data_IF_522406344231
#
_entry.id   IF_522406344231
#
_cell.length_a   1.000
_cell.length_b   1.000
_cell.length_c   1.000
_cell.angle_alpha   90.00
_cell.angle_beta   90.00
_cell.angle_gamma   90.00
#
_symmetry.space_group_name_H-M   'P 1'
#
loop_
_entity.id
_entity.type
_entity.pdbx_description
1 polymer ?
#
# COMPACT_ATOMS: atom_id res chain seq x y z
N UNK A 1 -16.22 -0.49 13.70
CA UNK A 1 -14.69 0.39 13.39
C UNK A 1 -14.72 1.14 14.83
N UNK A 2 -13.35 1.61 14.71
CA UNK A 2 -12.45 1.97 15.80
C UNK A 2 -13.45 3.28 16.49
N UNK A 3 -13.22 3.76 17.75
CA UNK A 3 -13.66 5.23 18.01
C UNK A 3 -12.24 6.26 17.49
N UNK A 4 -12.97 7.25 17.13
CA UNK A 4 -12.31 8.59 16.36
C UNK A 4 -12.47 10.14 16.90
N UNK A 5 -11.98 9.98 17.16
CA UNK A 5 -12.07 11.91 17.83
C UNK A 5 -11.21 12.82 17.70
N UNK A 6 -11.26 14.22 18.27
CA UNK A 6 -9.68 15.14 18.44
C UNK A 6 -8.81 14.23 18.24
N UNK A 7 -8.07 14.41 17.23
CA UNK A 7 -6.33 14.24 16.99
C UNK A 7 -6.19 13.07 16.78
N UNK A 8 -7.03 11.95 16.27
CA UNK A 8 -7.21 10.94 15.58
C UNK A 8 -6.81 11.59 13.74
N UNK A 9 -5.98 10.62 13.34
CA UNK A 9 -5.98 11.04 11.64
C UNK A 9 -5.96 9.88 11.00
N UNK A 10 -6.16 9.83 9.36
CA UNK A 10 -5.78 8.80 8.60
C UNK A 10 -7.46 8.81 7.54
N UNK A 11 -7.78 7.42 7.23
CA UNK A 11 -8.44 7.17 6.21
C UNK A 11 -9.74 7.15 7.07
N UNK A 12 -10.11 6.60 8.34
CA UNK A 12 -11.01 6.23 9.39
C UNK A 12 -11.56 8.01 9.24
N UNK A 13 -10.68 8.69 9.67
CA UNK A 13 -11.04 10.20 9.75
C UNK A 13 -11.34 11.08 8.66
N UNK A 14 -11.00 10.47 7.08
CA UNK A 14 -11.39 11.42 5.71
C UNK A 14 -12.81 10.17 5.53
N UNK A 15 -12.86 9.47 5.25
CA UNK A 15 -14.33 8.56 5.35
C UNK A 15 -15.71 9.58 6.56
N UNK A 16 -14.88 9.87 7.94
CA UNK A 16 -16.04 10.17 8.69
C UNK A 16 -16.25 11.90 8.16
N UNK A 17 -15.34 12.41 7.54
CA UNK A 17 -15.14 13.95 7.17
C UNK A 17 -16.15 13.98 5.61
N UNK A 18 -15.99 13.09 4.84
CA UNK A 18 -16.88 12.56 4.03
C UNK A 18 -18.21 12.58 4.09
N UNK A 19 -18.85 11.75 4.55
CA UNK A 19 -19.90 11.27 4.97
C UNK A 19 -20.37 12.80 6.21
N UNK A 20 -20.36 13.48 6.70
CA UNK A 20 -20.75 14.62 7.07
C UNK A 20 -20.80 15.84 5.94
N UNK A 21 -19.90 15.78 4.89
CA UNK A 21 -19.73 16.39 3.61
C UNK A 21 -20.53 16.45 3.02
N UNK A 22 -21.57 15.12 2.77
CA UNK A 22 -22.58 14.74 2.23
C UNK A 22 -23.73 14.77 2.69
N UNK A 23 -23.95 14.87 4.64
CA UNK A 23 -24.94 15.57 5.01
C UNK A 23 -25.19 16.94 5.01
N UNK A 24 -24.06 17.96 4.57
CA UNK A 24 -23.81 19.41 4.49
C UNK A 24 -23.51 19.71 6.08
N UNK A 25 -22.99 19.08 6.41
CA UNK A 25 -22.74 19.27 8.16
C UNK A 25 -20.86 19.62 8.18
N UNK A 26 -20.18 19.47 6.44
CA UNK A 26 -18.71 19.88 6.95
C UNK A 26 -18.47 20.42 5.46
N UNK A 27 -18.21 21.94 5.38
CA UNK A 27 -17.84 22.50 4.35
C UNK A 27 -16.79 22.44 3.90
N UNK A 28 -15.30 21.66 4.78
CA UNK A 28 -14.07 21.73 4.36
C UNK A 28 -13.14 20.83 3.62
N UNK A 29 -12.15 20.96 3.92
CA UNK A 29 -11.22 19.86 3.02
C UNK A 29 -11.04 18.61 3.93
N UNK A 30 -11.44 17.37 3.04
CA UNK A 30 -11.27 16.64 3.43
C UNK A 30 -10.07 15.69 3.65
N UNK A 31 -8.85 15.98 4.72
CA UNK A 31 -8.02 16.23 4.66
C UNK A 31 -7.16 14.89 5.83
N UNK A 32 -8.22 13.99 6.39
CA UNK A 32 -7.84 12.78 7.20
C UNK A 32 -7.60 13.40 8.59
N UNK A 33 -7.74 14.72 8.91
CA UNK A 33 -7.19 14.84 10.02
C UNK A 33 -8.69 15.38 11.30
N UNK A 34 -8.99 14.45 12.39
CA UNK A 34 -9.82 15.07 13.49
C UNK A 34 -9.29 16.51 14.18
N UNK A 35 -9.20 17.73 13.48
CA UNK A 35 -9.39 18.77 14.57
C UNK A 35 -10.89 19.15 14.74
N UNK A 36 -10.43 20.65 14.76
CA UNK A 36 -11.62 21.36 15.74
C UNK A 36 -12.81 21.33 14.21
N UNK A 37 -12.41 21.55 13.08
CA UNK A 37 -13.49 21.61 12.18
C UNK A 37 -14.90 20.52 12.28
N UNK A 38 -13.71 18.96 12.13
CA UNK A 38 -14.52 17.86 12.13
C UNK A 38 -14.67 17.69 13.35
N UNK A 39 -14.21 17.91 14.58
CA UNK A 39 -14.86 17.79 15.70
C UNK A 39 -16.59 18.14 16.42
N UNK A 40 -16.51 19.53 15.78
CA UNK A 40 -17.52 20.70 15.86
C UNK A 40 -18.64 19.75 15.08
N UNK A 41 -18.42 19.70 13.50
CA UNK A 41 -19.29 18.84 12.17
C UNK A 41 -19.72 17.62 12.91
N UNK A 42 -18.72 16.63 14.15
CA UNK A 42 -19.35 15.60 15.04
C UNK A 42 -20.35 15.94 15.47
N UNK A 43 -19.82 16.95 16.51
CA UNK A 43 -21.33 17.32 17.68
C UNK A 43 -22.64 17.74 16.69
N UNK A 44 -22.22 18.63 15.55
CA UNK A 44 -23.89 19.31 15.13
C UNK A 44 -24.03 17.65 14.74
N UNK A 45 -23.75 16.75 14.27
CA UNK A 45 -24.56 15.66 13.92
C UNK A 45 -25.07 14.76 15.02
N UNK A 46 -24.46 14.89 15.92
CA UNK A 46 -24.72 13.73 17.30
C UNK A 46 -26.23 14.74 17.68
N UNK A 47 -26.07 15.93 18.12
CA UNK A 47 -27.43 16.86 18.15
C UNK A 47 -28.58 16.59 17.47
N UNK A 48 -28.01 16.95 16.25
CA UNK A 48 -29.58 16.71 14.95
C UNK A 48 -29.82 14.91 14.85
N UNK A 49 -28.67 14.10 15.41
CA UNK A 49 -29.37 12.44 15.32
C UNK A 49 -29.70 12.14 17.23
N UNK A 50 -30.05 13.13 17.54
CA UNK A 50 -30.36 12.97 19.34
C UNK A 50 -29.02 11.94 20.25
N UNK A 51 -28.17 12.28 19.78
CA UNK A 51 -26.72 11.26 20.50
C UNK A 51 -26.34 12.27 21.41
N UNK A 52 -25.72 11.95 22.43
CA UNK A 52 -24.72 12.53 23.07
C UNK A 52 -23.56 13.53 22.28
N UNK A 53 -23.95 14.51 22.79
CA UNK A 53 -23.05 15.90 21.97
C UNK A 53 -21.56 16.12 22.11
N UNK A 54 -20.52 14.67 22.19
CA UNK A 54 -19.30 14.77 22.93
C UNK A 54 -18.09 15.08 21.88
N UNK A 55 -18.82 14.94 20.83
CA UNK A 55 -17.67 15.30 19.54
C UNK A 55 -16.48 13.83 19.22
N UNK A 56 -17.19 12.85 19.57
CA UNK A 56 -16.13 11.31 19.49
C UNK A 56 -17.08 11.08 18.93
N UNK A 57 -16.77 10.26 17.86
CA UNK A 57 -17.18 8.94 16.70
C UNK A 57 -17.50 7.57 17.56
N UNK A 58 -17.80 7.46 18.30
CA UNK A 58 -17.62 6.02 19.16
C UNK A 58 -18.90 5.16 19.08
N UNK A 59 -19.32 3.75 19.00
CA UNK A 59 -20.11 2.93 18.45
C UNK A 59 -21.88 3.81 18.41
N UNK A 60 -21.76 4.64 19.55
CA UNK A 60 -23.28 4.66 19.27
C UNK A 60 -23.38 5.59 18.17
N UNK A 61 -22.58 6.61 17.63
CA UNK A 61 -22.43 7.36 16.79
C UNK A 61 -22.25 6.59 15.58
N UNK A 62 -21.31 6.00 15.07
CA UNK A 62 -20.54 4.70 14.00
C UNK A 62 -22.38 4.12 13.60
N UNK A 63 -23.24 3.76 14.45
CA UNK A 63 -24.30 3.02 14.32
C UNK A 63 -25.46 3.99 13.85
N UNK A 64 -25.66 4.88 14.27
CA UNK A 64 -25.98 6.03 13.52
C UNK A 64 -25.80 6.35 12.31
N UNK A 65 -24.31 6.50 11.72
CA UNK A 65 -24.07 6.62 10.46
C UNK A 65 -24.09 5.84 9.60
N UNK A 66 -24.37 4.41 9.59
CA UNK A 66 -24.47 3.17 9.17
C UNK A 66 -26.39 3.44 8.79
N UNK A 67 -27.06 3.73 10.01
CA UNK A 67 -28.44 3.98 9.61
C UNK A 67 -28.97 5.15 8.46
N UNK A 68 -28.15 5.64 8.49
CA UNK A 68 -27.82 7.33 7.42
C UNK A 68 -27.59 6.87 6.10
N UNK A 69 -26.36 5.53 6.16
CA UNK A 69 -25.94 5.35 4.80
C UNK A 69 -24.50 5.43 4.43
N UNK A 70 -23.48 5.87 5.94
CA UNK A 70 -22.44 6.06 5.45
C UNK A 70 -21.56 4.50 5.08
N UNK A 71 -22.07 3.43 6.21
CA UNK A 71 -22.07 1.84 5.29
C UNK A 71 -22.68 1.11 5.52
N UNK A 72 -23.24 0.31 5.01
CA UNK A 72 -24.09 -1.21 5.85
C UNK A 72 -23.55 -1.94 6.27
N UNK A 73 -23.70 -2.52 7.55
CA UNK A 73 -22.72 -3.51 7.78
C UNK A 73 -23.41 -4.87 7.65
N UNK A 74 -24.29 -4.63 6.96
CA UNK A 74 -25.17 -6.03 6.04
C UNK A 74 -25.30 -6.53 5.23
N UNK A 75 -24.83 -5.77 4.20
CA UNK A 75 -24.76 -6.16 2.58
C UNK A 75 -22.69 -6.74 2.50
N UNK A 76 -22.24 -7.50 3.18
CA UNK A 76 -21.26 -8.12 3.22
C UNK A 76 -21.27 -9.20 1.59
N UNK A 77 -22.28 -8.86 0.92
CA UNK A 77 -22.48 -9.41 -0.57
C UNK A 77 -21.36 -8.88 -1.60
N UNK A 78 -20.62 -9.23 -2.04
CA UNK A 78 -19.21 -8.51 -2.65
C UNK A 78 -19.05 -7.43 -2.51
N UNK A 79 -17.70 -7.21 -2.76
CA UNK A 79 -17.45 -6.07 -2.80
C UNK A 79 -18.28 -4.69 -3.92
N UNK A 80 -18.81 -4.24 -2.97
CA UNK A 80 -19.55 -2.75 -3.94
C UNK A 80 -18.25 -1.63 -4.52
N UNK A 81 -17.18 -2.15 -5.48
CA UNK A 81 -16.97 -1.14 -5.40
C UNK A 81 -17.44 -0.06 -5.88
N UNK A 82 -17.43 0.58 -4.66
CA UNK A 82 -17.86 2.16 -5.29
C UNK A 82 -17.77 3.13 -6.52
N UNK A 83 -18.84 3.50 -7.37
CA UNK A 83 -19.26 3.90 -8.67
C UNK A 83 -18.21 4.93 -8.98
N UNK A 84 -17.45 5.72 -7.88
CA UNK A 84 -16.61 7.10 -8.08
C UNK A 84 -15.75 6.65 -7.24
N UNK A 85 -14.83 5.34 -7.88
CA UNK A 85 -13.42 5.06 -7.25
C UNK A 85 -12.63 5.53 -8.87
N UNK A 86 -12.20 6.86 -9.22
CA UNK A 86 -11.43 7.18 -10.36
C UNK A 86 -10.05 6.66 -10.12
N UNK A 87 -9.88 5.56 -10.03
CA UNK A 87 -8.48 4.74 -10.63
C UNK A 87 -7.64 5.19 -11.88
N UNK A 88 -6.88 6.38 -11.74
CA UNK A 88 -6.20 6.56 -13.45
C UNK A 88 -5.10 5.13 -13.17
N UNK A 89 -5.14 4.61 -14.51
CA UNK A 89 -3.82 4.20 -14.90
C UNK A 89 -3.60 4.85 -15.81
N UNK A 90 -2.10 4.98 -15.95
CA UNK A 90 -1.05 5.77 -16.86
C UNK A 90 -0.77 4.54 -17.64
N UNK A 91 -1.00 4.43 -19.25
CA UNK A 91 0.45 3.58 -19.84
C UNK A 91 1.21 3.97 -20.48
N UNK A 92 1.71 3.32 -19.87
CA UNK A 92 3.84 3.44 -19.77
C UNK A 92 4.70 1.59 -20.27
N UNK A 93 3.95 1.35 -21.52
CA UNK A 93 4.10 0.11 -22.00
C UNK A 93 5.73 -0.33 -22.68
N UNK A 94 6.00 -1.57 -21.73
CA UNK A 94 7.32 -1.58 -22.06
C UNK A 94 7.47 -2.23 -23.49
N UNK A 95 8.70 -2.30 -24.31
CA UNK A 95 8.47 -2.59 -25.54
C UNK A 95 8.33 -4.61 -25.26
N UNK A 96 7.33 -5.02 -27.19
CA UNK A 96 7.19 -6.13 -26.75
C UNK A 96 8.25 -7.03 -26.58
N UNK A 97 9.01 -6.78 -26.59
CA UNK A 97 10.36 -7.77 -26.62
C UNK A 97 11.00 -8.01 -24.86
N UNK A 98 10.21 -7.26 -23.65
CA UNK A 98 10.64 -6.71 -22.69
C UNK A 98 9.60 -7.51 -21.52
N UNK A 99 8.65 -7.76 -22.02
CA UNK A 99 7.47 -9.08 -21.05
C UNK A 99 7.09 -10.04 -22.14
N UNK A 100 6.34 -11.28 -21.74
CA UNK A 100 5.79 -11.96 -22.39
C UNK A 100 4.33 -12.38 -22.25
N UNK A 101 3.28 -12.39 -22.84
CA UNK A 101 2.10 -13.12 -23.55
C UNK A 101 1.91 -14.24 -22.81
N UNK A 102 0.48 -14.56 -21.86
CA UNK A 102 0.19 -15.81 -21.50
C UNK A 102 -1.46 -15.82 -21.61
N UNK A 103 -2.03 -17.03 -21.61
CA UNK A 103 -3.46 -17.07 -21.75
C UNK A 103 -3.84 -18.38 -20.70
N UNK A 104 -3.02 -17.51 -19.80
CA UNK A 104 -2.69 -18.70 -18.27
C UNK A 104 -3.73 -17.28 -17.67
N UNK A 105 -4.78 -17.87 -16.79
CA UNK A 105 -6.23 -16.90 -16.05
C UNK A 105 -4.89 -16.94 -15.06
N UNK A 106 -4.80 -15.25 -14.38
CA UNK A 106 -4.84 -15.01 -13.47
C UNK A 106 -5.45 -15.21 -12.22
N UNK A 107 -4.26 -15.87 -11.02
CA UNK A 107 -4.89 -16.39 -9.50
C UNK A 107 -4.35 -15.95 -8.75
N UNK A 108 -3.02 -15.34 -8.47
CA UNK A 108 -2.59 -14.59 -7.46
C UNK A 108 -1.85 -13.26 -7.75
N UNK A 109 -2.31 -12.52 -6.59
CA UNK A 109 -1.85 -10.84 -7.31
C UNK A 109 -0.08 -10.98 -5.98
N UNK A 110 0.99 -10.18 -6.46
CA UNK A 110 2.28 -10.33 -5.55
C UNK A 110 2.23 -8.43 -5.50
N UNK A 111 2.22 -8.52 -4.56
CA UNK A 111 2.89 -6.99 -4.07
C UNK A 111 3.71 -6.47 -3.07
N UNK A 112 4.85 -5.65 -3.70
CA UNK A 112 6.35 -5.69 -3.89
C UNK A 112 6.82 -4.02 -3.59
N UNK A 113 7.91 -3.71 -3.65
CA UNK A 113 8.35 -1.96 -3.44
C UNK A 113 9.36 -2.44 -4.32
N UNK A 114 10.23 -1.13 -4.79
CA UNK A 114 11.14 -1.36 -5.52
C UNK A 114 12.54 -0.74 -5.12
N UNK A 115 12.57 -0.71 -3.80
CA UNK A 115 13.87 -0.19 -3.39
C UNK A 115 14.57 0.97 -4.09
N UNK A 116 13.81 1.54 -4.47
CA UNK A 116 14.17 2.49 -5.14
C UNK A 116 13.16 4.21 -5.30
N UNK A 117 13.61 5.08 -6.34
CA UNK A 117 13.05 6.48 -6.25
C UNK A 117 11.36 6.24 -6.88
N UNK A 118 11.05 7.45 -6.60
CA UNK A 118 9.40 8.08 -6.30
C UNK A 118 8.73 7.52 -7.78
N UNK A 119 9.28 7.79 -8.71
CA UNK A 119 8.80 7.74 -10.62
C UNK A 119 8.57 6.85 -11.40
N UNK A 120 7.40 5.77 -11.20
CA UNK A 120 6.99 4.99 -11.52
C UNK A 120 6.96 4.94 -12.97
N UNK A 121 7.54 5.68 -13.87
CA UNK A 121 7.51 5.60 -15.41
C UNK A 121 9.25 5.59 -15.55
N UNK A 122 10.38 6.01 -14.80
CA UNK A 122 11.56 5.95 -14.59
C UNK A 122 11.82 4.82 -14.19
N UNK A 123 11.14 3.80 -13.37
CA UNK A 123 11.06 1.96 -12.64
C UNK A 123 10.81 1.23 -13.99
N UNK A 124 9.68 1.53 -15.29
CA UNK A 124 9.32 0.84 -16.10
C UNK A 124 10.27 1.13 -17.43
N UNK A 125 10.91 2.91 -17.40
CA UNK A 125 12.09 2.91 -18.52
C UNK A 125 13.13 1.87 -17.84
N UNK A 126 13.60 1.30 -16.96
CA UNK A 126 14.66 1.08 -16.18
C UNK A 126 14.52 -0.56 -16.31
N UNK A 127 13.38 -0.94 -16.63
CA UNK A 127 13.02 -2.38 -16.28
C UNK A 127 13.67 -2.52 -18.34
N UNK A 128 13.13 -1.89 -19.16
CA UNK A 128 13.69 -2.05 -20.37
C UNK A 128 14.80 -1.72 -21.05
N UNK A 129 15.96 -1.66 -20.21
CA UNK A 129 16.82 -1.45 -19.99
C UNK A 129 17.89 -1.99 -19.30
N UNK A 130 17.07 -3.53 -18.42
CA UNK A 130 17.68 -4.15 -17.64
C UNK A 130 18.29 -5.36 -18.39
N UNK A 131 19.54 -5.44 -18.60
CA UNK A 131 20.29 -7.36 -19.15
C UNK A 131 19.90 -8.25 -18.11
N UNK A 132 18.76 -8.09 -17.07
CA UNK A 132 18.88 -9.34 -16.23
C UNK A 132 17.67 -10.08 -17.24
N UNK A 133 17.06 -10.11 -18.12
CA UNK A 133 16.03 -10.02 -19.42
C UNK A 133 14.50 -9.73 -18.45
N UNK A 134 13.52 -10.12 -18.94
CA UNK A 134 11.85 -9.43 -18.93
C UNK A 134 11.97 -9.71 -17.56
N UNK A 135 12.46 -8.45 -16.52
CA UNK A 135 11.54 -8.55 -14.90
C UNK A 135 11.28 -7.30 -15.04
N UNK A 136 9.69 -7.39 -15.06
CA UNK A 136 9.15 -6.45 -14.92
C UNK A 136 7.38 -7.07 -13.95
N UNK A 137 7.11 -6.05 -13.29
CA UNK A 137 5.71 -6.28 -12.58
C UNK A 137 4.90 -5.78 -13.55
N UNK A 138 3.25 -5.82 -14.15
CA UNK A 138 2.22 -5.39 -14.71
C UNK A 138 2.21 -4.16 -14.35
N UNK A 139 1.86 -4.19 -12.78
CA UNK A 139 1.71 -2.10 -12.51
C UNK A 139 3.28 -1.36 -11.68
N UNK A 140 3.16 -0.39 -11.11
CA UNK A 140 4.40 0.55 -10.45
C UNK A 140 3.28 1.60 -9.90
N UNK A 141 3.37 1.62 -8.68
CA UNK A 141 2.32 2.67 -7.93
C UNK A 141 3.40 3.55 -7.53
N UNK A 142 3.56 4.96 -8.29
CA UNK A 142 4.41 5.83 -7.72
C UNK A 142 4.43 6.68 -6.15
N UNK A 143 5.10 6.88 -5.58
CA UNK A 143 5.21 7.96 -3.87
C UNK A 143 5.88 9.30 -3.71
N UNK A 144 6.20 9.60 -2.84
CA UNK A 144 6.59 10.65 -2.31
C UNK A 144 7.96 10.71 -2.51
N UNK A 145 8.67 11.88 -2.86
CA UNK A 145 9.77 11.72 -2.65
C UNK A 145 10.59 11.97 -1.43
N UNK A 146 11.66 10.71 -1.04
CA UNK A 146 11.93 10.45 0.39
C UNK A 146 12.81 11.67 0.69
N UNK A 147 12.91 12.87 0.00
CA UNK A 147 13.81 13.87 0.31
C UNK A 147 13.47 15.19 0.63
N UNK A 148 12.17 15.12 0.02
CA UNK A 148 11.59 16.78 0.37
C UNK A 148 10.20 15.99 0.34
N UNK A 149 9.44 15.44 0.33
CA UNK A 149 7.92 14.72 0.16
C UNK A 149 7.51 15.43 -0.95
N UNK A 150 8.03 15.48 -1.86
CA UNK A 150 7.46 16.26 -3.34
C UNK A 150 6.45 15.15 -3.53
N UNK A 151 5.34 15.45 -4.35
CA UNK A 151 3.85 14.44 -4.18
C UNK A 151 3.38 14.22 -5.74
N UNK A 152 4.41 14.65 -6.81
CA UNK A 152 4.35 14.94 -8.37
C UNK A 152 4.14 13.51 -8.81
N UNK A 153 4.68 12.31 -8.12
CA UNK A 153 4.43 11.21 -8.26
C UNK A 153 3.40 10.17 -7.37
N UNK A 154 3.51 10.81 -6.23
CA UNK A 154 2.49 10.11 -5.07
C UNK A 154 1.10 9.60 -5.63
N UNK A 155 0.95 8.21 -5.59
CA UNK A 155 -0.50 7.31 -6.01
C UNK A 155 -0.54 7.56 -7.26
N UNK A 156 0.16 8.01 -8.35
CA UNK A 156 0.45 7.65 -9.62
C UNK A 156 0.54 6.12 -9.94
N UNK A 157 -0.36 5.35 -10.58
CA UNK A 157 -0.50 4.37 -11.39
C UNK A 157 -0.21 4.06 -12.55
N UNK A 158 0.80 3.49 -12.86
CA UNK A 158 1.61 3.12 -14.31
C UNK A 158 1.31 1.57 -14.56
N UNK A 159 0.91 1.22 -15.67
CA UNK A 159 0.76 0.05 -16.39
C UNK A 159 2.11 -0.43 -17.24
N UNK A 160 3.00 -1.03 -17.13
CA UNK A 160 4.13 -1.14 -17.90
C UNK A 160 3.36 -2.59 -18.93
N UNK A 161 2.95 -3.06 -19.02
CA UNK A 161 2.36 -3.91 -20.52
C UNK A 161 0.84 -4.44 -20.40
N UNK A 162 -0.03 -4.46 -21.11
CA UNK A 162 -1.29 -4.94 -21.37
C UNK A 162 -1.38 -6.37 -20.34
N UNK A 163 -2.88 -6.14 -20.08
CA UNK A 163 -3.27 -7.01 -19.75
C UNK A 163 -3.24 -8.83 -20.47
N UNK A 164 -3.05 -9.67 -20.00
CA UNK A 164 -2.29 -11.34 -20.51
C UNK A 164 -0.59 -11.05 -20.26
N UNK A 165 -0.11 -9.86 -20.12
CA UNK A 165 1.14 -9.79 -19.98
C UNK A 165 1.88 -10.66 -18.54
N UNK A 166 3.12 -10.48 -18.43
CA UNK A 166 3.90 -11.25 -17.53
C UNK A 166 5.45 -10.93 -17.57
N UNK A 167 5.83 -10.82 -16.60
CA UNK A 167 7.75 -10.47 -16.36
C UNK A 167 7.68 -11.36 -15.03
N UNK A 168 9.06 -11.91 -15.29
CA UNK A 168 9.53 -12.06 -13.91
C UNK A 168 9.83 -11.24 -12.62
N UNK A 169 8.95 -11.81 -11.59
CA UNK A 169 9.22 -10.24 -10.67
C UNK A 169 9.26 -11.62 -9.53
N UNK A 170 9.18 -12.19 -9.47
CA UNK A 170 9.32 -13.50 -7.83
C UNK A 170 10.43 -14.27 -7.53
N UNK A 171 11.31 -14.22 -8.59
CA UNK A 171 12.84 -14.70 -8.36
C UNK A 171 12.59 -16.15 -7.92
N UNK A 172 11.54 -17.05 -8.00
CA UNK A 172 11.21 -18.56 -7.51
C UNK A 172 11.07 -19.52 -8.98
N UNK A 173 11.47 -20.44 -8.36
CA UNK A 173 11.40 -21.64 -9.39
C UNK A 173 10.48 -22.03 -10.26
N UNK A 174 9.01 -21.32 -9.98
CA UNK A 174 7.31 -21.76 -10.24
C UNK A 174 6.89 -20.88 -10.70
N UNK A 175 7.66 -21.40 -12.29
CA UNK A 175 6.74 -20.76 -13.44
C UNK A 175 5.72 -20.07 -14.22
N UNK A 176 5.38 -21.37 -13.18
CA UNK A 176 2.60 -21.12 -13.38
C UNK A 176 2.78 -19.73 -12.47
N UNK A 177 3.13 -19.74 -11.18
CA UNK A 177 3.66 -18.50 -10.46
C UNK A 177 3.47 -17.05 -10.98
N UNK A 178 4.28 -17.21 -12.08
CA UNK A 178 4.59 -16.14 -12.34
C UNK A 178 4.00 -15.69 -13.98
N UNK A 179 2.96 -17.12 -14.99
CA UNK A 179 2.45 -16.33 -15.61
C UNK A 179 1.09 -16.29 -14.85
N UNK A 180 0.44 -16.97 -14.46
CA UNK A 180 -0.87 -16.80 -13.65
C UNK A 180 -0.50 -15.72 -12.18
N UNK A 181 0.26 -14.78 -12.05
CA UNK A 181 0.24 -13.84 -11.10
C UNK A 181 0.28 -12.12 -12.03
N UNK A 182 -0.31 -11.19 -11.55
CA UNK A 182 -0.38 -9.90 -11.28
C UNK A 182 0.75 -9.24 -10.20
N UNK A 183 1.60 -8.59 -10.79
CA UNK A 183 2.51 -8.31 -9.82
C UNK A 183 2.51 -6.52 -10.14
N UNK A 184 2.74 -5.78 -8.82
CA UNK A 184 2.71 -4.46 -8.23
C UNK A 184 3.99 -4.33 -7.87
N UNK A 185 4.64 -3.32 -8.42
CA UNK A 185 5.97 -2.66 -7.68
C UNK A 185 5.37 -1.33 -7.13
N UNK A 186 5.55 -0.79 -5.76
CA UNK A 186 5.09 0.32 -5.02
C UNK A 186 6.81 0.96 -4.64
N UNK A 187 6.72 2.17 -5.47
CA UNK A 187 8.05 3.10 -5.65
C UNK A 187 8.27 3.49 -3.97
N UNK A 188 9.28 2.80 -3.78
CA UNK A 188 9.72 2.82 -1.94
C UNK A 188 10.95 2.65 -1.46
N UNK A 189 11.78 2.88 -0.79
CA UNK A 189 13.08 2.47 -0.88
C UNK A 189 13.82 1.86 0.50
N UNK A 190 12.47 0.86 1.25
CA UNK A 190 12.38 -0.20 2.05
C UNK A 190 13.26 0.48 3.33
N UNK A 191 13.91 -0.26 3.53
CA UNK A 191 14.89 -0.22 5.07
C UNK A 191 16.10 0.91 4.97
N UNK A 192 15.80 2.06 5.95
CA UNK A 192 16.17 3.27 6.39
C UNK A 192 17.42 2.55 7.62
N UNK A 193 18.46 3.69 7.39
CA UNK A 193 19.75 3.14 8.66
C UNK A 193 19.39 4.25 9.53
N UNK A 194 20.07 4.65 10.69
CA UNK A 194 20.83 5.84 11.27
C UNK A 194 21.55 5.99 11.37
N UNK A 195 22.04 7.51 11.28
CA UNK A 195 23.45 8.06 10.98
C UNK A 195 24.57 7.15 10.34
N UNK A 196 23.89 6.84 9.35
CA UNK A 196 24.86 6.28 8.02
C UNK A 196 24.33 4.95 7.13
N UNK A 197 24.98 4.96 6.09
CA UNK A 197 25.02 3.59 5.50
C UNK A 197 25.58 2.52 4.93
N UNK A 198 25.50 1.55 4.74
CA UNK A 198 26.45 0.00 4.09
C UNK A 198 26.55 0.52 2.51
N UNK A 199 28.04 0.69 2.67
CA UNK A 199 28.12 0.93 1.20
C UNK A 199 29.15 -0.33 0.73
N UNK A 200 29.40 -0.77 -0.29
CA UNK A 200 30.73 -2.04 -0.99
C UNK A 200 31.65 -1.05 -1.42
N UNK A 201 32.81 -1.03 -0.48
CA UNK A 201 34.36 -0.45 -1.20
C UNK A 201 35.29 -1.34 -0.81
N UNK A 202 35.85 -1.46 -2.15
CA UNK A 202 36.47 -2.64 -2.68
C UNK A 202 36.04 -4.38 -2.35
N UNK A 203 34.76 -4.13 -2.79
CA UNK A 203 34.21 -5.98 -2.42
C UNK A 203 34.14 -5.87 -0.83
N UNK A 204 34.30 -5.26 -0.09
CA UNK A 204 33.72 -5.21 1.55
C UNK A 204 32.65 -4.42 1.95
N UNK A 205 31.66 -4.98 2.60
CA UNK A 205 30.90 -4.26 3.24
C UNK A 205 31.12 -3.05 4.00
N UNK A 206 30.90 -1.64 3.66
CA UNK A 206 31.94 -0.86 4.86
C UNK A 206 30.75 0.03 5.47
N UNK A 207 30.61 0.61 6.67
CA UNK A 207 29.86 1.69 7.00
C UNK A 207 30.31 2.88 6.80
N UNK A 208 29.80 3.87 6.05
CA UNK A 208 30.05 5.16 6.08
C UNK A 208 29.09 5.72 7.23
N UNK A 209 29.75 6.51 7.69
CA UNK A 209 29.41 7.42 8.54
C UNK A 209 29.04 8.56 8.42
N UNK A 210 27.66 9.13 8.67
CA UNK A 210 26.48 10.43 7.98
C UNK A 210 26.36 11.25 9.85
N UNK A 211 24.84 12.11 9.58
CA UNK A 211 24.84 12.83 10.53
C UNK A 211 24.58 11.90 11.49
N UNK A 212 23.90 12.08 12.88
CA UNK A 212 23.87 11.23 14.09
C UNK A 212 22.20 11.86 13.86
N UNK A 213 21.40 11.01 14.17
CA UNK A 213 19.64 11.36 14.22
C UNK A 213 19.06 11.64 12.98
N UNK A 214 19.87 11.28 11.61
CA UNK A 214 19.38 11.47 10.19
C UNK A 214 19.36 9.92 9.92
N UNK A 215 18.32 9.85 8.68
CA UNK A 215 18.45 8.64 8.57
C UNK A 215 18.36 8.35 7.04
N UNK A 216 18.95 7.38 6.56
CA UNK A 216 19.68 7.06 4.75
C UNK A 216 19.05 5.68 4.26
N UNK A 217 19.02 5.90 3.52
CA UNK A 217 18.75 5.02 2.07
C UNK A 217 20.37 4.07 1.71
N UNK A 218 20.08 3.00 1.93
CA UNK A 218 21.51 1.61 1.54
C UNK A 218 22.11 2.70 0.23
N UNK A 219 21.62 3.86 -0.52
CA UNK A 219 22.52 4.43 -1.41
C UNK A 219 23.20 5.71 -0.78
N UNK A 220 22.85 6.16 0.14
CA UNK A 220 22.99 7.09 1.45
C UNK A 220 22.39 8.17 0.54
N UNK A 221 21.37 8.23 0.30
CA UNK A 221 20.38 9.03 0.33
C UNK A 221 19.48 9.58 1.65
N UNK A 222 19.56 10.57 2.04
CA UNK A 222 19.03 11.13 3.39
C UNK A 222 18.06 11.27 3.58
N UNK A 223 16.92 10.84 4.44
CA UNK A 223 15.56 11.10 4.29
C UNK A 223 14.94 11.86 5.14
N UNK A 224 13.51 12.78 4.23
CA UNK A 224 13.14 13.55 5.42
C UNK A 224 12.59 12.68 6.66
N UNK A 225 12.63 13.33 7.31
CA UNK A 225 12.19 12.88 8.70
C UNK A 225 10.61 12.43 8.65
N UNK A 226 9.64 13.10 7.98
CA UNK A 226 8.69 13.13 7.69
C UNK A 226 8.20 11.75 6.43
N UNK A 227 9.47 11.03 6.06
CA UNK A 227 9.49 10.24 5.28
C UNK A 227 10.05 8.62 6.15
N UNK A 228 10.51 8.96 7.41
CA UNK A 228 10.97 7.91 8.23
C UNK A 228 9.61 7.18 9.06
N UNK A 229 8.72 5.75 8.73
CA UNK A 229 8.51 5.38 9.79
C UNK A 229 9.00 4.14 10.40
N UNK A 230 8.49 4.13 12.10
CA UNK A 230 9.47 3.69 13.15
C UNK A 230 8.54 2.12 13.35
N UNK A 231 8.86 1.18 13.38
CA UNK A 231 7.90 -0.43 13.60
C UNK A 231 8.26 -0.25 15.21
N UNK A 232 7.03 -0.76 15.37
CA UNK A 232 7.05 -0.98 16.76
C UNK A 232 8.04 -2.13 17.23
N UNK A 233 8.20 -3.55 16.41
CA UNK A 233 8.93 -4.29 16.33
C UNK A 233 9.81 -4.31 15.22
N UNK A 234 11.53 -4.74 14.88
CA UNK A 234 11.78 -5.01 14.05
C UNK A 234 11.19 -5.91 12.83
N UNK A 235 11.54 -5.29 11.72
CA UNK A 235 11.09 -6.52 10.70
C UNK A 235 12.62 -6.80 9.77
N UNK A 236 13.12 -8.51 9.67
CA UNK A 236 14.32 -8.24 8.82
C UNK A 236 15.05 -7.74 9.44
N UNK A 237 15.24 -7.30 10.42
CA UNK A 237 16.88 -6.62 10.90
C UNK A 237 16.87 -5.17 11.13
N UNK A 238 15.51 -4.52 10.75
CA UNK A 238 15.28 -3.11 10.56
C UNK A 238 14.16 -2.87 11.11
N UNK A 239 14.50 -1.15 12.33
CA UNK A 239 13.23 -0.94 12.54
C UNK A 239 12.50 0.76 11.76
N UNK A 240 13.81 1.15 11.25
CA UNK A 240 13.48 2.16 10.56
C UNK A 240 12.58 1.97 8.86
N UNK A 241 12.34 2.80 8.42
CA UNK A 241 11.88 2.32 6.76
C UNK A 241 10.96 3.73 6.14
N UNK A 242 11.06 3.57 4.63
CA UNK A 242 10.66 4.76 3.98
C UNK A 242 9.19 4.52 3.97
N UNK A 243 8.53 5.67 4.72
CA UNK A 243 6.81 5.30 4.41
C UNK A 243 6.18 4.93 3.57
N UNK A 244 5.44 4.52 3.28
CA UNK A 244 4.25 3.87 2.27
C UNK A 244 3.22 5.80 2.56
N UNK A 245 3.21 6.41 1.76
CA UNK A 245 2.49 7.20 1.55
C UNK A 245 0.92 7.03 1.74
N UNK A 246 0.23 8.01 2.24
CA UNK A 246 -1.63 7.97 2.80
C UNK A 246 -1.98 7.62 1.55
N UNK A 247 -1.46 8.28 0.39
CA UNK A 247 -2.35 8.28 -1.39
C UNK A 247 -1.49 7.53 -1.62
N UNK A 248 -0.52 6.48 -1.32
CA UNK A 248 0.39 5.02 -1.91
C UNK A 248 -0.89 4.28 -1.77
N UNK A 249 -1.21 4.03 -0.23
CA UNK A 249 -1.90 3.02 0.59
C UNK A 249 -3.43 2.98 0.06
N UNK A 250 -3.89 4.26 -1.03
CA UNK A 250 -5.49 4.44 -0.63
C UNK A 250 -5.62 3.96 -2.61
N UNK A 251 -4.06 4.48 -3.28
CA UNK A 251 -4.40 3.85 -4.73
C UNK A 251 -4.00 2.85 -4.59
N UNK A 252 -3.35 1.60 -3.65
CA UNK A 252 -3.21 0.57 -3.75
C UNK A 252 -4.31 -0.05 -3.53
N UNK A 253 -5.08 0.17 -2.51
CA UNK A 253 -6.15 -0.69 -2.26
C UNK A 253 -7.20 -0.81 -3.59
N UNK A 254 -6.91 0.56 -4.13
CA UNK A 254 -8.23 0.86 -4.91
C UNK A 254 -7.48 0.00 -6.45
N UNK A 255 -6.46 -0.70 -6.54
CA UNK A 255 -5.73 -1.11 -7.69
C UNK A 255 -5.61 -2.53 -7.18
N UNK A 256 -5.75 -3.07 -5.79
CA UNK A 256 -6.39 -4.43 -5.83
C UNK A 256 -7.75 -4.58 -5.80
N UNK A 257 -8.88 -3.90 -5.94
CA UNK A 257 -9.93 -3.91 -5.52
C UNK A 257 -10.09 -4.33 -7.38
N UNK A 258 -9.57 -3.42 -8.17
CA UNK A 258 -9.63 -3.44 -9.74
C UNK A 258 -9.03 -4.59 -10.41
N UNK A 259 -7.49 -4.93 -9.74
CA UNK A 259 -7.47 -6.56 -10.28
C UNK A 259 -8.27 -7.47 -9.74
N UNK A 260 -8.67 -7.69 -8.75
CA UNK A 260 -9.19 -8.71 -8.24
C UNK A 260 -10.66 -8.85 -8.85
N UNK A 261 -11.34 -7.75 -9.20
CA UNK A 261 -12.74 -7.97 -9.97
C UNK A 261 -12.35 -8.26 -11.35
N UNK A 262 -11.22 -7.62 -12.62
CA UNK A 262 -10.83 -7.75 -13.28
C UNK A 262 -10.70 -9.41 -13.75
N UNK A 263 -9.82 -9.84 -12.95
CA UNK A 263 -9.19 -11.31 -12.94
C UNK A 263 -9.73 -11.95 -12.36
N UNK A 264 -10.97 -12.18 -11.50
CA UNK A 264 -11.49 -12.60 -10.34
C UNK A 264 -10.66 -13.57 -9.73
N UNK A 265 -10.25 -12.29 -8.66
CA UNK A 265 -9.38 -13.08 -7.69
C UNK A 265 -9.46 -12.46 -6.20
N UNK A 266 -10.31 -13.26 -5.37
CA UNK A 266 -10.73 -12.77 -3.89
C UNK A 266 -9.33 -12.23 -3.51
N UNK A 267 -8.95 -10.99 -3.45
CA UNK A 267 -8.16 -9.70 -2.81
C UNK A 267 -7.76 -10.30 -1.15
N UNK A 268 -9.26 -11.03 -0.95
CA UNK A 268 -8.93 -11.02 1.19
C UNK A 268 -8.45 -12.29 1.22
N UNK A 269 -8.01 -12.99 0.39
CA UNK A 269 -7.04 -14.62 0.76
C UNK A 269 -6.12 -14.22 0.23
N UNK A 270 -5.48 -15.14 1.00
CA UNK A 270 -3.83 -15.18 1.52
C UNK A 270 -3.33 -14.48 2.53
N UNK A 271 -2.51 -13.20 2.22
CA UNK A 271 -1.81 -11.84 3.05
C UNK A 271 -3.15 -11.67 4.19
N UNK A 272 -4.25 -11.32 3.92
CA UNK A 272 -5.18 -11.06 4.58
C UNK A 272 -5.67 -11.57 5.77
N UNK A 273 -6.19 -12.73 4.84
CA UNK A 273 -6.28 -13.94 6.22
C UNK A 273 -5.03 -14.19 7.34
N UNK A 274 -3.94 -14.45 6.50
CA UNK A 274 -2.46 -14.91 7.87
C UNK A 274 -2.50 -13.24 8.16
N UNK A 275 -2.93 -12.06 7.97
CA UNK A 275 -2.49 -10.97 8.87
C UNK A 275 -3.57 -11.07 10.33
N UNK A 276 -4.68 -11.70 9.61
CA UNK A 276 -6.04 -12.03 11.10
C UNK A 276 -5.69 -12.85 11.58
N UNK A 277 -5.02 -13.62 11.36
CA UNK A 277 -4.02 -14.81 12.26
C UNK A 277 -3.03 -14.57 12.95
N UNK A 278 -2.12 -13.88 12.55
CA UNK A 278 -0.51 -13.37 12.76
C UNK A 278 -0.13 -12.43 13.28
N UNK A 279 -1.21 -10.97 13.10
CA UNK A 279 -0.54 -9.43 12.51
C UNK A 279 0.16 -9.31 11.83
N UNK A 280 1.32 -8.51 12.32
CA UNK A 280 2.46 -8.11 11.45
C UNK A 280 3.27 -9.56 11.38
N UNK A 281 3.42 -10.58 11.91
CA UNK A 281 4.47 -11.77 11.84
C UNK A 281 3.84 -12.29 10.24
N UNK A 282 3.07 -11.96 9.87
CA UNK A 282 2.13 -12.16 8.28
C UNK A 282 3.46 -11.90 7.48
N UNK A 283 3.93 -10.98 7.64
CA UNK A 283 5.03 -10.92 6.81
C UNK A 283 6.51 -11.50 6.63
N UNK A 284 6.66 -12.00 8.14
CA UNK A 284 7.66 -12.91 7.74
C UNK A 284 7.53 -14.53 7.86
N UNK A 285 6.33 -14.86 7.43
CA UNK A 285 5.66 -16.09 7.20
C UNK A 285 6.18 -16.69 5.44
N UNK A 286 7.22 -17.30 5.39
CA UNK A 286 7.75 -17.26 4.22
C UNK A 286 7.64 -18.60 3.78
N UNK A 287 6.40 -19.10 2.97
CA UNK A 287 6.40 -20.73 2.38
C UNK A 287 6.04 -20.57 0.57
N UNK A 288 6.38 -21.15 -0.14
CA UNK A 288 6.23 -20.77 -2.00
C UNK A 288 5.06 -21.87 -1.79
N UNK A 289 5.23 -22.72 -0.77
CA UNK A 289 3.72 -24.04 -0.92
C UNK A 289 2.78 -23.60 -0.54
N UNK A 290 3.01 -22.35 0.82
CA UNK A 290 1.83 -21.90 1.11
C UNK A 290 0.96 -20.80 0.35
N UNK A 291 1.51 -20.11 -0.92
CA UNK A 291 1.35 -19.10 -1.48
C UNK A 291 0.71 -20.15 -3.01
N UNK A 292 1.36 -20.61 -3.34
CA UNK A 292 1.10 -21.88 -4.55
C UNK A 292 -0.15 -22.50 -4.16
N UNK A 293 -0.55 -23.25 -3.10
CA UNK A 293 -2.13 -23.60 -2.48
C UNK A 293 -3.04 -22.57 -2.32
N UNK A 294 -3.21 -21.48 -1.59
CA UNK A 294 -3.90 -20.49 -1.56
C UNK A 294 -3.61 -19.35 -3.08
N UNK A 295 -4.96 -19.14 -3.53
CA UNK A 295 -4.84 -18.02 -4.66
C UNK A 295 -5.32 -16.75 -3.76
N UNK A 296 -4.89 -16.09 -4.66
CA UNK A 296 -5.14 -14.52 -3.97
C UNK A 296 -3.96 -13.43 -3.73
N UNK A 297 -4.26 -12.77 -2.76
CA UNK A 297 -3.11 -11.70 -2.64
C UNK A 297 -2.14 -12.21 -1.55
N UNK A 298 -0.97 -11.76 -2.30
CA UNK A 298 0.41 -11.92 -1.53
C UNK A 298 1.41 -10.97 -1.46
N UNK A 299 2.27 -10.79 -0.79
CA UNK A 299 3.71 -9.92 -0.90
C UNK A 299 4.99 -11.12 -1.17
N UNK A 300 6.07 -10.41 -1.58
CA UNK A 300 7.15 -11.14 -1.96
C UNK A 300 7.48 -11.64 -0.78
N UNK A 301 7.75 -11.10 0.42
CA UNK A 301 8.38 -12.00 1.77
C UNK A 301 7.39 -13.05 1.82
N UNK A 302 6.49 -13.72 1.12
CA UNK A 302 5.77 -15.08 1.85
C UNK A 302 6.03 -15.69 1.06
N UNK A 303 6.72 -15.53 -0.21
CA UNK A 303 7.25 -16.39 -1.58
C UNK A 303 9.04 -16.31 -1.16
N UNK A 304 9.94 -15.53 -0.89
CA UNK A 304 10.62 -15.23 -0.96
C UNK A 304 11.54 -14.56 0.53
N UNK A 305 12.52 -15.93 0.77
CA UNK A 305 13.01 -15.45 2.19
C UNK A 305 14.16 -14.38 2.26
N UNK A 306 14.88 -13.89 1.21
CA UNK A 306 15.52 -13.26 1.30
C UNK A 306 15.23 -11.64 0.85
N UNK A 307 13.99 -11.58 0.63
CA UNK A 307 13.13 -10.74 0.42
C UNK A 307 12.89 -9.63 1.46
N UNK A 308 12.71 -7.80 1.35
CA UNK A 308 12.16 -7.08 2.40
C UNK A 308 10.57 -6.28 2.12
N UNK A 309 10.49 -6.58 0.55
CA UNK A 309 8.92 -6.19 0.31
C UNK A 309 8.18 -6.96 0.18
N UNK A 310 6.94 -6.31 0.79
CA UNK A 310 6.24 -5.20 1.56
C UNK A 310 6.86 -5.37 3.24
N UNK A 311 7.20 -4.38 3.95
CA UNK A 311 6.66 -4.36 5.57
C UNK A 311 5.73 -4.15 5.69
N UNK A 312 5.78 -4.40 7.19
CA UNK A 312 4.28 -3.96 7.93
C UNK A 312 4.30 -3.04 8.85
N UNK A 313 4.10 -1.80 7.74
CA UNK A 313 3.79 -0.56 8.02
C UNK A 313 2.48 -0.39 8.69
N UNK A 314 2.12 -0.09 9.89
CA UNK A 314 0.45 -0.18 10.40
C UNK A 314 -0.72 0.11 9.19
N UNK A 315 -0.94 1.34 8.74
CA UNK A 315 -1.50 2.02 7.83
C UNK A 315 -1.74 0.73 6.88
N UNK A 316 -0.85 0.17 6.22
CA UNK A 316 -0.57 -1.00 5.30
C UNK A 316 -2.02 -2.17 5.32
N UNK A 317 -1.17 -2.36 6.95
CA UNK A 317 -1.61 -3.47 7.47
C UNK A 317 -3.52 -3.08 7.68
N UNK A 318 -3.67 -1.89 8.36
CA UNK A 318 -5.35 -1.51 8.00
C UNK A 318 -5.98 -1.68 6.91
N UNK A 319 -5.55 -1.11 5.75
CA UNK A 319 -5.52 -1.35 4.36
C UNK A 319 -6.10 -3.11 4.35
N UNK A 320 -5.03 -3.67 3.93
CA UNK A 320 -5.11 -5.02 3.79
C UNK A 320 -6.29 -5.41 5.05
N UNK A 321 -6.41 -5.58 6.07
CA UNK A 321 -7.69 -5.96 6.55
C UNK A 321 -9.15 -5.03 6.26
N UNK A 322 -8.88 -4.24 5.13
CA UNK A 322 -10.27 -3.32 5.03
C UNK A 322 -10.75 -4.00 3.69
N UNK A 323 -9.89 -5.13 3.08
CA UNK A 323 -10.04 -5.17 1.48
C UNK A 323 -11.62 -6.42 1.60
#
# INVERSE_FOLDING_TARGET
METIKKGSKGIIVEYWQEFLKNLQLYSYKVDGDFGNLTHNSTIEFQRTNGLVADGIVGKRTWDKAYELGIITTDEMEEPVVPEDFDLIIEKSYLPKNEYYVTDEKKDWIFIHHTAGWNNPFNTIKHWGRDSRGRVATEFVLGGQKITNNDNEFDGVVAQAFPEGGYGWHLGIGNNIMHRASVGIEVNNFGWLTEGGYYKKVNGVKTWIKKTPGKFYTYVGTEADCKQVVKLEKEFRGYQYWHKYSDRQILELKKLLLYIGDRDGIDVRKGLPDLIREKGVEAFDECSVSMCTNTKGLWSHTNCRTTKFDMFPQPELLDMLLSL
#
